data_IF_576224187759
#
_entry.id   IF_576224187759
#
_cell.length_a   1.000
_cell.length_b   1.000
_cell.length_c   1.000
_cell.angle_alpha   90.00
_cell.angle_beta   90.00
_cell.angle_gamma   90.00
#
_symmetry.space_group_name_H-M   'P 1'
#
loop_
_entity.id
_entity.type
_entity.pdbx_description
1 polymer ?
#
# COMPACT_ATOMS: atom_id res chain seq x y z
N UNK A 1 -9.70 1.40 -17.67
CA UNK A 1 -10.77 -0.07 -17.73
C UNK A 1 -9.89 -1.54 -17.49
N UNK A 2 -9.17 -1.60 -18.57
CA UNK A 2 -8.32 -2.99 -18.13
C UNK A 2 -7.84 -3.83 -17.40
N UNK A 3 -6.95 -2.87 -16.41
CA UNK A 3 -6.26 -3.03 -15.12
C UNK A 3 -7.23 -3.52 -14.23
N UNK A 4 -8.50 -2.68 -14.35
CA UNK A 4 -9.29 -2.68 -13.02
C UNK A 4 -10.12 -4.34 -13.18
N UNK A 5 -10.72 -4.15 -14.77
CA UNK A 5 -11.39 -5.65 -14.79
C UNK A 5 -10.50 -7.05 -14.82
N UNK A 6 -8.71 -6.67 -15.04
CA UNK A 6 -8.20 -7.62 -15.41
C UNK A 6 -7.74 -7.83 -13.66
N UNK A 7 -7.01 -7.50 -12.73
CA UNK A 7 -7.14 -7.53 -11.44
C UNK A 7 -8.51 -8.24 -10.60
N UNK A 8 -9.88 -7.70 -10.90
CA UNK A 8 -11.01 -8.15 -10.04
C UNK A 8 -10.70 -9.73 -10.73
N UNK A 9 -10.77 -10.21 -11.87
CA UNK A 9 -10.85 -11.01 -12.52
C UNK A 9 -9.78 -12.67 -11.66
N UNK A 10 -8.49 -11.99 -12.02
CA UNK A 10 -7.70 -12.57 -11.34
C UNK A 10 -7.83 -12.54 -9.88
N UNK A 11 -8.32 -11.67 -9.02
CA UNK A 11 -8.56 -11.68 -7.89
C UNK A 11 -9.57 -12.87 -7.08
N UNK A 12 -11.26 -12.82 -8.27
CA UNK A 12 -12.13 -13.89 -8.06
C UNK A 12 -11.61 -15.40 -8.29
N UNK A 13 -10.59 -15.12 -9.62
CA UNK A 13 -9.91 -16.77 -9.77
C UNK A 13 -9.46 -17.25 -8.57
N UNK A 14 -8.61 -16.17 -7.97
CA UNK A 14 -7.41 -16.82 -6.90
C UNK A 14 -8.32 -17.08 -5.49
N UNK A 15 -9.37 -16.42 -5.41
CA UNK A 15 -9.98 -17.06 -4.23
C UNK A 15 -10.99 -18.13 -4.65
N UNK A 16 -11.73 -18.24 -5.60
CA UNK A 16 -11.93 -19.84 -6.16
C UNK A 16 -11.32 -20.96 -5.99
N UNK A 17 -9.36 -20.20 -6.29
CA UNK A 17 -8.95 -21.46 -6.35
C UNK A 17 -8.07 -22.07 -5.16
N UNK A 18 -8.14 -21.12 -4.19
CA UNK A 18 -7.26 -20.92 -3.05
C UNK A 18 -8.07 -22.16 -2.35
N UNK A 19 -7.37 -22.79 -1.34
CA UNK A 19 -7.43 -23.71 -0.28
C UNK A 19 -8.01 -22.89 0.64
N UNK A 20 -8.81 -21.98 1.31
CA UNK A 20 -9.21 -21.28 2.70
C UNK A 20 -10.77 -21.63 2.90
N UNK A 21 -10.05 -22.10 4.72
CA UNK A 21 -10.76 -22.14 5.58
C UNK A 21 -11.42 -20.62 5.34
N UNK A 22 -12.80 -20.66 5.02
CA UNK A 22 -13.93 -18.93 5.29
C UNK A 22 -14.47 -18.96 6.00
N UNK A 23 -14.00 -17.69 6.89
CA UNK A 23 -15.05 -17.29 8.33
C UNK A 23 -15.46 -15.66 7.89
N UNK A 24 -15.99 -15.46 8.28
CA UNK A 24 -16.86 -14.05 7.89
C UNK A 24 -15.84 -12.86 8.21
N UNK A 25 -14.68 -12.96 9.07
CA UNK A 25 -13.66 -12.18 9.18
C UNK A 25 -12.84 -12.02 7.88
N UNK A 26 -12.54 -13.23 7.65
CA UNK A 26 -11.70 -13.18 6.15
C UNK A 26 -12.40 -12.78 4.76
N UNK A 27 -13.51 -12.96 4.76
CA UNK A 27 -14.73 -12.39 3.69
C UNK A 27 -14.45 -10.79 3.80
N UNK A 28 -14.46 -10.50 5.12
CA UNK A 28 -14.58 -8.70 5.28
C UNK A 28 -13.58 -8.42 5.16
N UNK A 29 -12.44 -9.21 5.54
CA UNK A 29 -11.20 -8.62 5.04
C UNK A 29 -11.03 -8.13 3.77
N UNK A 30 -11.10 -8.83 3.24
CA UNK A 30 -10.59 -9.27 1.41
C UNK A 30 -10.69 -7.41 1.01
N UNK A 31 -12.47 -7.24 0.93
CA UNK A 31 -12.66 -5.88 0.47
C UNK A 31 -11.95 -4.89 1.21
N UNK A 32 -11.82 -4.64 2.57
CA UNK A 32 -10.87 -4.01 3.32
C UNK A 32 -9.53 -3.62 2.80
N UNK A 33 -9.16 -4.81 2.58
CA UNK A 33 -7.32 -5.18 2.20
C UNK A 33 -7.30 -4.04 0.72
N UNK A 34 -8.39 -4.17 -0.22
CA UNK A 34 -8.28 -4.04 -1.53
C UNK A 34 -8.50 -2.57 -1.20
N UNK A 35 -9.44 -1.43 -0.81
CA UNK A 35 -10.00 -0.29 0.26
C UNK A 35 -8.71 0.37 0.34
N UNK A 36 -8.07 -0.30 1.69
CA UNK A 36 -7.16 0.42 2.00
C UNK A 36 -5.73 0.38 1.13
N UNK A 37 -5.85 -0.50 0.70
CA UNK A 37 -4.46 -0.59 -0.18
C UNK A 37 -4.50 0.26 -1.12
N UNK A 38 -5.53 0.75 -2.08
CA UNK A 38 -5.85 1.47 -2.83
C UNK A 38 -5.46 3.05 -2.29
N UNK A 39 -5.79 3.38 -0.91
CA UNK A 39 -6.08 4.54 -0.45
C UNK A 39 -4.35 4.74 -0.28
N UNK A 40 -3.96 3.83 0.70
CA UNK A 40 -2.32 3.60 0.88
C UNK A 40 -1.53 4.42 -0.44
N UNK A 41 -1.68 3.25 -1.61
CA UNK A 41 -0.84 4.05 -2.71
C UNK A 41 -1.20 5.51 -3.49
N UNK A 42 -2.47 5.87 -3.27
CA UNK A 42 -2.88 7.31 -3.55
C UNK A 42 -2.34 8.27 -2.72
N UNK A 43 -2.38 7.52 -1.63
CA UNK A 43 -1.54 8.32 -0.45
C UNK A 43 0.21 9.15 -0.95
N UNK A 44 0.42 7.54 -1.33
CA UNK A 44 1.96 7.35 -1.69
C UNK A 44 1.81 8.63 -3.44
N UNK A 45 1.10 7.76 -3.72
CA UNK A 45 1.18 8.92 -5.08
C UNK A 45 1.30 10.47 -4.45
N UNK A 46 0.18 11.02 -3.90
CA UNK A 46 -0.17 12.55 -3.44
C UNK A 46 1.31 13.07 -2.66
N UNK A 47 2.01 12.40 -1.80
CA UNK A 47 2.85 12.44 -1.46
C UNK A 47 3.86 12.41 -1.98
N UNK A 48 4.75 11.80 -2.91
CA UNK A 48 5.34 12.02 -4.32
C UNK A 48 5.19 13.52 -4.99
N UNK A 49 4.02 13.83 -5.36
CA UNK A 49 3.42 14.93 -6.22
C UNK A 49 3.82 16.07 -5.14
N UNK A 50 3.51 16.16 -3.68
CA UNK A 50 3.70 17.15 -2.97
C UNK A 50 5.53 17.41 -2.75
N UNK A 51 5.88 16.40 -2.92
CA UNK A 51 7.22 16.38 -2.83
C UNK A 51 7.96 16.72 -3.61
N UNK A 52 7.53 17.06 -5.61
CA UNK A 52 8.38 17.53 -6.40
C UNK A 52 8.30 18.89 -6.22
N UNK A 53 7.06 19.63 -5.16
CA UNK A 53 6.71 20.91 -5.47
C UNK A 53 7.87 21.51 -4.93
N UNK A 54 8.90 20.69 -3.58
CA UNK A 54 9.87 21.44 -3.27
C UNK A 54 11.41 20.83 -3.80
N UNK A 55 11.28 19.80 -4.45
CA UNK A 55 12.62 18.94 -4.77
C UNK A 55 12.34 19.10 -6.24
N UNK A 56 12.72 20.07 -7.17
CA UNK A 56 12.94 19.65 -8.61
C UNK A 56 13.90 18.67 -9.20
N UNK A 57 13.36 17.48 -9.89
CA UNK A 57 14.10 16.30 -10.17
C UNK A 57 13.94 15.31 -9.40
N UNK A 58 12.99 15.30 -8.47
CA UNK A 58 12.34 13.94 -7.62
C UNK A 58 11.24 12.45 -8.30
N UNK A 59 11.49 13.27 -9.74
CA UNK A 59 10.46 12.53 -10.08
C UNK A 59 10.93 10.72 -10.46
N UNK A 60 12.43 10.43 -10.32
CA UNK A 60 12.88 9.01 -10.40
C UNK A 60 12.65 8.66 -9.10
N UNK A 61 12.35 9.17 -7.74
CA UNK A 61 12.26 8.71 -6.89
C UNK A 61 11.10 8.66 -6.47
N UNK A 62 9.82 9.47 -7.07
CA UNK A 62 8.45 9.15 -6.59
C UNK A 62 8.16 8.06 -7.25
N UNK A 63 8.87 7.52 -9.04
CA UNK A 63 9.04 6.76 -9.48
C UNK A 63 8.72 4.90 -9.05
N UNK A 64 9.99 5.74 -8.52
CA UNK A 64 10.58 3.99 -7.80
C UNK A 64 9.98 3.82 -6.63
N UNK A 65 9.06 4.68 -6.06
CA UNK A 65 8.41 4.00 -4.71
C UNK A 65 7.17 3.73 -5.27
N UNK A 66 6.69 4.14 -6.30
CA UNK A 66 5.65 3.64 -6.63
C UNK A 66 5.18 2.48 -7.22
N UNK A 67 6.35 2.32 -8.73
CA UNK A 67 6.41 1.32 -9.21
C UNK A 67 7.36 -0.16 -8.76
N UNK A 68 7.85 0.34 -8.01
CA UNK A 68 9.01 -0.51 -6.95
C UNK A 68 8.01 -1.38 -6.18
N UNK A 69 7.22 -0.11 -5.35
CA UNK A 69 6.02 -0.82 -4.53
C UNK A 69 5.19 -1.61 -5.20
N UNK A 70 4.69 -1.56 -6.55
CA UNK A 70 4.15 -2.18 -6.95
C UNK A 70 4.38 -3.40 -7.33
N UNK A 71 5.61 -3.76 -7.81
CA UNK A 71 6.77 -4.56 -8.20
C UNK A 71 6.33 -5.55 -6.98
N UNK A 72 7.01 -5.30 -5.83
CA UNK A 72 7.19 -5.60 -4.37
C UNK A 72 6.73 -6.34 -4.05
N UNK A 73 4.73 -5.73 -4.20
CA UNK A 73 3.77 -6.45 -3.82
C UNK A 73 3.12 -7.46 -4.41
N UNK A 74 4.13 -7.96 -5.46
CA UNK A 74 3.78 -9.65 -5.97
C UNK A 74 4.72 -10.39 -5.78
N UNK A 75 5.34 -10.28 -4.92
CA UNK A 75 5.83 -11.02 -4.41
C UNK A 75 5.71 -11.31 -2.75
N UNK A 76 5.98 -12.63 -2.29
CA UNK A 76 5.94 -12.74 -0.57
C UNK A 76 7.33 -11.75 -0.25
N UNK A 77 7.35 -11.26 1.07
CA UNK A 77 7.93 -10.89 1.57
C UNK A 77 9.27 -11.71 2.26
N UNK A 78 8.93 -12.87 2.06
CA UNK A 78 10.60 -13.81 2.57
C UNK A 78 11.17 -13.81 1.32
N UNK A 79 11.15 -13.54 0.29
CA UNK A 79 12.42 -13.14 -0.52
C UNK A 79 13.28 -12.30 -0.50
N UNK A 80 12.48 -11.67 0.58
CA UNK A 80 13.30 -9.86 0.82
C UNK A 80 14.27 -9.93 2.11
N UNK A 81 15.44 -9.22 2.21
CA UNK A 81 16.04 -9.32 3.59
C UNK A 81 15.26 -8.48 4.74
N UNK A 82 15.06 -8.58 5.74
CA UNK A 82 14.52 -8.45 7.09
C UNK A 82 14.58 -6.66 6.92
N UNK A 83 15.74 -6.26 6.97
CA UNK A 83 16.12 -5.24 7.11
C UNK A 83 15.13 -4.06 5.61
N UNK A 84 14.99 -4.43 4.65
CA UNK A 84 13.81 -4.15 3.57
C UNK A 84 12.34 -4.32 4.08
N UNK A 85 12.60 -5.32 4.55
CA UNK A 85 10.91 -5.90 5.01
C UNK A 85 10.15 -4.80 6.31
N UNK A 86 11.19 -4.29 7.02
CA UNK A 86 10.80 -3.51 7.88
C UNK A 86 11.07 -1.74 7.16
N UNK A 87 11.79 -2.01 6.67
CA UNK A 87 11.38 -0.39 5.68
C UNK A 87 9.68 -0.09 5.02
N UNK A 88 9.70 -1.28 4.63
CA UNK A 88 8.19 -0.86 3.61
C UNK A 88 7.71 -1.28 4.66
N UNK A 89 7.71 -2.20 5.97
CA UNK A 89 6.26 -2.09 6.85
C UNK A 89 5.98 -0.90 7.52
N UNK A 90 7.16 -0.28 8.10
CA UNK A 90 7.10 1.25 9.02
C UNK A 90 7.33 2.46 8.42
N UNK A 91 7.90 2.02 7.07
CA UNK A 91 8.25 3.47 7.03
C UNK A 91 7.49 4.18 5.83
N UNK A 92 7.23 3.05 4.87
CA UNK A 92 6.11 3.69 3.78
C UNK A 92 4.80 2.69 4.13
N UNK A 93 5.00 1.58 4.99
CA UNK A 93 3.34 0.96 5.52
C UNK A 93 3.08 -0.26 4.12
N UNK A 94 3.59 -0.21 3.11
CA UNK A 94 3.10 -1.13 2.12
C UNK A 94 2.96 -2.35 2.35
N UNK A 95 3.25 -3.31 3.41
CA UNK A 95 3.20 -4.49 3.48
C UNK A 95 1.89 -4.37 4.31
N UNK A 96 0.95 -2.98 4.50
CA UNK A 96 -0.69 -3.72 5.38
C UNK A 96 -1.45 -3.60 3.79
N UNK A 97 -0.89 -3.13 2.35
CA UNK A 97 -1.55 -3.51 1.29
C UNK A 97 -2.37 -4.68 1.44
N UNK A 98 -1.04 -5.49 0.95
CA UNK A 98 -1.45 -7.36 0.74
C UNK A 98 -0.74 -7.87 1.52
N UNK A 99 0.40 -7.91 2.15
CA UNK A 99 1.05 -8.52 3.00
C UNK A 99 0.76 -9.13 4.29
N UNK A 100 0.13 -8.30 4.90
CA UNK A 100 -0.71 -8.66 6.38
C UNK A 100 -1.76 -9.03 6.20
N UNK A 101 -2.56 -8.37 5.74
CA UNK A 101 -4.18 -8.97 6.08
C UNK A 101 -4.18 -9.87 4.78
N UNK A 102 -3.10 -10.07 3.85
CA UNK A 102 -3.88 -11.39 2.84
C UNK A 102 -2.59 -12.89 3.48
N UNK A 103 -1.38 -12.45 4.60
CA UNK A 103 -1.36 -13.61 5.37
C UNK A 103 -2.13 -14.21 6.60
N UNK A 104 -3.03 -13.21 6.65
CA UNK A 104 -4.40 -13.80 7.80
C UNK A 104 -5.12 -14.33 7.20
N UNK A 105 -5.82 -14.47 5.50
CA UNK A 105 -6.78 -14.80 4.86
C UNK A 105 -6.25 -16.20 4.55
N UNK A 106 -4.34 -16.10 4.25
CA UNK A 106 -4.07 -17.15 3.75
C UNK A 106 -3.67 -17.95 5.12
N UNK A 107 -3.60 -17.90 6.23
CA UNK A 107 -3.02 -18.59 7.15
C UNK A 107 -1.66 -18.96 7.10
N UNK A 108 -1.05 -17.35 6.32
CA UNK A 108 0.14 -17.39 6.26
C UNK A 108 1.16 -16.79 7.75
N UNK A 109 2.43 -16.98 7.68
CA UNK A 109 3.17 -15.94 9.01
C UNK A 109 2.97 -14.80 8.66
N UNK A 110 3.02 -14.24 9.65
CA UNK A 110 3.40 -12.97 9.23
C UNK A 110 4.84 -12.10 9.26
N UNK A 111 4.86 -11.40 8.09
CA UNK A 111 5.97 -10.45 7.89
C UNK A 111 6.32 -10.04 9.55
N UNK A 112 7.81 -10.01 9.68
CA UNK A 112 8.25 -9.80 10.83
C UNK A 112 8.06 -9.87 12.05
N UNK A 113 7.29 -11.15 12.22
CA UNK A 113 6.42 -11.91 13.31
C UNK A 113 5.58 -11.13 13.85
N UNK A 114 4.80 -10.00 13.02
CA UNK A 114 3.43 -8.72 13.78
C UNK A 114 2.76 -9.68 14.12
N UNK A 115 2.31 -9.05 15.39
CA UNK A 115 0.81 -9.37 16.12
C UNK A 115 -0.17 -9.91 15.37
N UNK A 116 -1.09 -10.53 15.27
CA UNK A 116 -2.21 -11.29 14.85
C UNK A 116 -3.33 -10.17 14.51
N UNK A 117 -3.74 -9.11 15.52
CA UNK A 117 -4.19 -8.07 15.53
C UNK A 117 -3.79 -6.95 14.32
N UNK A 118 -2.78 -7.20 13.64
CA UNK A 118 -2.28 -6.34 12.88
C UNK A 118 -2.70 -6.44 11.32
N UNK A 119 -3.51 -7.78 11.32
CA UNK A 119 -4.61 -7.72 9.92
C UNK A 119 -5.87 -6.93 9.69
N UNK A 120 -5.91 -6.68 10.72
CA UNK A 120 -6.77 -5.21 10.97
C UNK A 120 -6.38 -3.94 11.09
N UNK A 121 -5.27 -3.82 10.69
CA UNK A 121 -4.57 -2.21 10.84
C UNK A 121 -4.41 -1.55 9.36
N UNK A 122 -5.33 -2.31 8.39
CA UNK A 122 -5.10 -1.54 6.90
C UNK A 122 -5.82 -0.07 6.73
N UNK A 123 -6.67 -0.38 7.27
CA UNK A 123 -7.82 1.18 7.50
C UNK A 123 -7.01 2.05 8.47
N UNK A 124 -6.85 1.65 9.63
CA UNK A 124 -5.84 2.61 10.22
C UNK A 124 -4.81 3.35 9.58
N UNK A 125 -3.72 2.72 9.04
CA UNK A 125 -2.50 2.93 8.38
C UNK A 125 -3.28 3.74 7.30
N UNK A 126 -4.43 3.40 6.65
CA UNK A 126 -4.87 4.04 5.10
C UNK A 126 -5.03 5.94 5.90
N UNK A 127 -5.76 5.25 6.75
CA UNK A 127 -6.39 6.67 7.42
C UNK A 127 -4.58 7.47 7.65
N UNK A 128 -4.20 7.60 8.16
CA UNK A 128 -2.63 8.01 8.50
C UNK A 128 -1.84 8.28 7.27
N UNK A 129 -1.49 7.79 6.68
CA UNK A 129 -0.85 7.86 5.08
C UNK A 129 -1.88 8.96 4.89
N UNK A 130 -2.90 8.79 4.48
CA UNK A 130 -3.79 9.74 3.71
C UNK A 130 -4.04 11.26 4.29
N UNK A 131 -4.12 11.44 5.67
CA UNK A 131 -4.13 12.17 6.73
C UNK A 131 -2.21 12.99 6.45
N UNK A 132 -1.55 12.14 6.23
CA UNK A 132 0.43 12.89 6.39
C UNK A 132 0.29 13.44 4.49
N UNK A 133 -0.41 12.47 3.32
CA UNK A 133 -0.13 12.85 2.02
C UNK A 133 -1.14 14.37 2.43
N UNK A 134 -2.31 14.15 2.60
CA UNK A 134 -2.96 15.42 2.43
C UNK A 134 -2.20 16.82 3.42
N UNK A 135 -1.82 16.71 4.40
CA UNK A 135 -1.03 17.72 4.48
C UNK A 135 0.05 18.00 4.10
N UNK A 136 1.32 17.27 3.96
CA UNK A 136 2.28 17.29 2.73
C UNK A 136 1.54 18.03 1.58
N UNK A 137 0.97 17.43 0.88
CA UNK A 137 -0.23 18.54 0.26
C UNK A 137 -0.23 20.09 0.11
N UNK A 138 -0.88 20.51 1.44
CA UNK A 138 -1.53 21.25 1.58
C UNK A 138 -0.11 22.18 1.89
N UNK A 139 0.58 21.45 2.65
CA UNK A 139 2.04 22.68 2.77
C UNK A 139 3.05 22.87 1.48
N UNK A 140 2.85 21.73 0.44
CA UNK A 140 3.38 22.16 -0.78
C UNK A 140 2.66 23.46 -1.59
N UNK A 141 1.30 23.23 -1.78
CA UNK A 141 0.43 24.25 -2.18
C UNK A 141 0.49 26.05 -1.27
N UNK A 142 1.37 25.97 -0.17
CA UNK A 142 1.51 26.95 0.66
C UNK A 142 3.18 27.51 -0.04
N UNK A 143 3.95 26.77 -0.48
CA UNK A 143 4.79 27.31 -1.41
C UNK A 143 5.20 27.08 -3.08
N UNK A 144 4.18 26.84 -3.47
CA UNK A 144 4.07 27.31 -4.62
C UNK A 144 4.37 28.22 -5.22
N UNK A 145 5.55 28.97 -5.96
CA UNK A 145 5.58 30.24 -6.24
C UNK A 145 5.01 30.16 -7.65
N UNK A 146 3.32 31.02 -8.20
CA UNK A 146 3.62 31.37 -9.63
C UNK A 146 4.76 31.52 -10.43
N UNK A 147 5.12 30.53 -10.97
CA UNK A 147 5.91 30.79 -12.29
C UNK A 147 5.90 32.21 -13.04
N UNK A 148 5.44 33.41 -12.63
CA UNK A 148 5.28 34.38 -13.14
C UNK A 148 5.72 35.13 -14.55
N UNK A 149 5.21 35.68 -15.05
CA UNK A 149 5.61 36.08 -16.55
C UNK A 149 7.12 36.80 -16.44
#
# INVERSE_FOLDING_TARGET
LGRITQGTVVLVWALASVDVDWSVAKVLLVPVMVVSGAVIFCAVFVAGAAFQIFAQDASEVQNAFTYGGTTLLQYPPTVFGKDFVRGVTFVLPLAFVNWVPASYVLGRPYPLDLPQWAAFAPPLVAVACGALAGLAWRAGLGSYRSTGS
#
